data_IF_949005924308
#
_entry.id   IF_949005924308
#
_cell.length_a   1.000
_cell.length_b   1.000
_cell.length_c   1.000
_cell.angle_alpha   90.00
_cell.angle_beta   90.00
_cell.angle_gamma   90.00
#
_symmetry.space_group_name_H-M   'P 1'
#
loop_
_entity.id
_entity.type
_entity.pdbx_description
1 polymer ?
#
# COMPACT_ATOMS: atom_id res chain seq x y z
N UNK A 1 -6.47 -12.22 -6.17
CA UNK A 1 -7.51 -12.40 -6.03
C UNK A 1 -8.43 -11.64 -6.04
N UNK A 2 -9.27 -10.65 -6.57
CA UNK A 2 -10.04 -9.48 -6.50
C UNK A 2 -11.74 -10.07 -6.92
N UNK A 3 -12.34 -9.77 -5.73
CA UNK A 3 -13.78 -9.84 -6.16
C UNK A 3 -14.15 -8.75 -6.56
N UNK A 4 -14.88 -9.00 -7.99
CA UNK A 4 -15.22 -7.89 -9.04
C UNK A 4 -16.56 -7.40 -8.40
N UNK A 5 -16.80 -6.37 -8.23
CA UNK A 5 -18.21 -5.68 -7.87
C UNK A 5 -18.37 -6.06 -6.14
N UNK A 6 -17.93 -6.05 -5.11
CA UNK A 6 -18.14 -6.93 -4.30
C UNK A 6 -19.44 -6.06 -3.22
N UNK A 7 -19.00 -4.77 -3.37
CA UNK A 7 -20.08 -3.91 -2.37
C UNK A 7 -21.34 -4.68 -3.36
N UNK A 8 -21.93 -4.42 -4.30
CA UNK A 8 -22.89 -4.67 -5.00
C UNK A 8 -23.49 -5.96 -5.06
N UNK A 9 -22.75 -6.97 -5.24
CA UNK A 9 -22.74 -8.07 -5.16
C UNK A 9 -23.33 -8.80 -3.94
N UNK A 10 -23.69 -8.27 -2.58
CA UNK A 10 -23.74 -8.46 -1.30
C UNK A 10 -25.46 -8.77 -1.51
N UNK A 11 -25.93 -9.78 -0.84
CA UNK A 11 -27.23 -9.85 -0.51
C UNK A 11 -27.37 -9.45 0.36
N UNK A 12 -28.83 -8.85 0.41
CA UNK A 12 -29.33 -8.05 1.75
C UNK A 12 -29.64 -8.78 2.42
N UNK A 13 -30.77 -9.92 2.49
CA UNK A 13 -31.63 -10.91 3.52
C UNK A 13 -30.34 -11.41 4.23
N UNK A 14 -29.35 -12.06 3.28
CA UNK A 14 -28.00 -13.06 3.72
C UNK A 14 -27.32 -11.95 4.86
N UNK A 15 -26.75 -10.70 4.49
CA UNK A 15 -26.22 -9.81 5.48
C UNK A 15 -27.23 -9.48 6.76
N UNK A 16 -28.59 -9.34 6.28
CA UNK A 16 -29.39 -8.72 7.29
C UNK A 16 -29.49 -10.05 8.63
N UNK A 17 -29.58 -11.63 8.14
CA UNK A 17 -29.38 -12.08 9.04
C UNK A 17 -27.85 -12.81 9.74
N UNK A 18 -27.18 -12.74 8.70
CA UNK A 18 -25.35 -12.49 9.35
C UNK A 18 -25.28 -11.46 10.82
N UNK A 19 -25.68 -10.04 10.17
CA UNK A 19 -25.97 -9.19 11.61
C UNK A 19 -26.92 -9.59 12.34
N UNK A 20 -28.10 -9.89 12.57
CA UNK A 20 -29.03 -10.25 13.26
C UNK A 20 -28.55 -11.29 14.47
N UNK A 21 -27.71 -12.29 13.82
CA UNK A 21 -26.76 -13.07 14.63
C UNK A 21 -25.90 -12.64 15.67
N UNK A 22 -25.08 -11.79 14.44
CA UNK A 22 -23.74 -11.02 15.56
C UNK A 22 -24.33 -9.97 16.44
N UNK A 23 -25.26 -9.09 16.07
CA UNK A 23 -25.39 -8.41 17.30
C UNK A 23 -26.16 -8.92 18.58
N UNK A 24 -26.92 -10.13 18.68
CA UNK A 24 -27.11 -11.06 19.57
C UNK A 24 -26.45 -11.45 19.96
N UNK A 25 -24.82 -11.47 20.04
CA UNK A 25 -23.71 -11.63 20.89
C UNK A 25 -22.97 -10.67 21.90
N UNK A 26 -23.71 -9.48 21.64
CA UNK A 26 -23.10 -8.02 22.06
C UNK A 26 -24.13 -7.27 23.34
N UNK A 27 -23.78 -8.32 24.52
CA UNK A 27 -24.51 -7.79 25.33
C UNK A 27 -24.64 -6.50 26.38
N UNK A 28 -23.84 -5.83 25.62
CA UNK A 28 -23.39 -4.23 26.53
C UNK A 28 -23.75 -3.38 25.49
N UNK A 29 -24.36 -3.10 24.54
CA UNK A 29 -24.83 -2.18 23.65
C UNK A 29 -25.81 -0.95 24.18
N UNK A 30 -25.38 0.46 23.70
CA UNK A 30 -26.28 1.55 24.56
C UNK A 30 -27.51 1.47 23.61
N UNK A 31 -27.86 0.65 23.03
CA UNK A 31 -29.21 0.61 21.70
C UNK A 31 -29.86 -1.08 21.51
N UNK A 32 -30.79 -0.85 21.49
CA UNK A 32 -31.66 -2.83 21.46
C UNK A 32 -30.88 -3.65 20.49
N UNK A 33 -30.76 -4.53 20.07
CA UNK A 33 -30.55 -5.00 19.22
C UNK A 33 -31.50 -5.14 18.17
N UNK A 34 -32.92 -5.03 18.18
CA UNK A 34 -34.10 -4.79 17.51
C UNK A 34 -33.64 -3.46 16.55
N UNK A 35 -33.41 -2.91 17.03
CA UNK A 35 -33.81 -0.97 17.00
C UNK A 35 -32.32 -0.96 15.92
N UNK A 36 -31.46 -1.55 16.00
CA UNK A 36 -29.92 -0.97 15.21
C UNK A 36 -30.52 -2.47 13.60
N UNK A 37 -31.12 -3.56 14.10
CA UNK A 37 -31.30 -4.18 12.46
C UNK A 37 -32.51 -3.50 12.07
N UNK A 38 -33.36 -3.33 12.69
CA UNK A 38 -33.92 -1.88 11.74
C UNK A 38 -33.53 -1.45 10.97
N UNK A 39 -32.78 -0.17 11.81
CA UNK A 39 -32.08 0.81 10.86
C UNK A 39 -30.94 0.21 10.09
N UNK A 40 -30.58 -1.13 10.04
CA UNK A 40 -29.83 -1.63 8.83
C UNK A 40 -30.41 -1.89 7.42
N UNK A 41 -31.59 -2.88 7.65
CA UNK A 41 -32.58 -3.10 7.29
C UNK A 41 -33.11 -2.04 6.20
N UNK A 42 -33.70 -0.96 7.00
CA UNK A 42 -33.94 0.17 6.73
C UNK A 42 -32.98 1.18 5.81
N UNK A 43 -31.77 1.06 5.79
CA UNK A 43 -30.51 1.47 5.33
C UNK A 43 -30.43 0.92 4.16
N UNK A 44 -30.40 -0.65 3.82
CA UNK A 44 -30.03 -1.54 2.82
C UNK A 44 -31.33 -1.20 1.52
N UNK A 45 -32.04 -0.96 2.02
CA UNK A 45 -33.52 -1.45 1.49
C UNK A 45 -34.18 -0.10 1.00
N UNK A 46 -33.54 1.53 1.70
CA UNK A 46 -34.43 2.43 0.83
C UNK A 46 -33.00 3.22 1.06
N UNK A 47 -31.94 3.22 0.83
CA UNK A 47 -30.54 3.94 0.08
C UNK A 47 -31.49 4.60 -0.89
N UNK A 48 -31.63 6.10 -0.89
CA UNK A 48 -31.86 7.53 -2.25
C UNK A 48 -30.37 8.24 -1.80
N UNK A 49 -30.41 8.18 -3.43
CA UNK A 49 -29.11 8.82 -4.28
C UNK A 49 -29.99 9.66 -5.03
N UNK A 50 -29.49 11.35 -4.76
CA UNK A 50 -29.50 12.40 -5.45
C UNK A 50 -28.64 12.40 -6.26
N UNK A 51 -28.87 12.16 -7.56
CA UNK A 51 -28.04 12.65 -9.01
C UNK A 51 -28.78 13.64 -10.36
N UNK A 52 -28.44 14.35 -10.65
CA UNK A 52 -29.14 15.27 -11.66
C UNK A 52 -30.10 15.85 -11.56
N UNK A 53 -30.64 16.05 -9.89
CA UNK A 53 -31.87 16.59 -9.61
C UNK A 53 -32.76 15.61 -9.49
N UNK A 54 -32.75 14.09 -9.83
CA UNK A 54 -33.57 13.18 -9.47
C UNK A 54 -33.07 12.50 -8.41
N UNK A 55 -34.27 11.37 -7.81
CA UNK A 55 -34.24 10.49 -6.90
C UNK A 55 -34.13 8.92 -7.26
N UNK A 56 -32.77 8.77 -7.17
CA UNK A 56 -32.60 7.28 -7.69
C UNK A 56 -32.41 5.82 -6.24
N UNK A 57 -33.54 4.73 -6.09
CA UNK A 57 -32.72 4.34 -5.37
C UNK A 57 -32.18 3.05 -5.41
N UNK A 58 -31.31 3.18 -4.97
CA UNK A 58 -30.57 1.57 -4.79
C UNK A 58 -31.13 0.27 -4.46
N UNK A 59 -31.18 -0.82 -5.47
CA UNK A 59 -31.92 -1.79 -5.19
C UNK A 59 -31.30 -2.98 -4.99
N UNK A 60 -29.48 -2.92 -4.84
CA UNK A 60 -28.64 -4.14 -4.59
C UNK A 60 -27.55 -3.74 -4.60
N UNK A 61 -27.17 -4.39 -3.35
CA UNK A 61 -25.96 -4.42 -2.64
C UNK A 61 -25.88 -3.39 -1.74
N UNK A 62 -24.52 -3.02 -0.96
CA UNK A 62 -24.21 -2.03 -0.35
C UNK A 62 -23.52 -1.14 -0.80
N UNK A 63 -24.15 0.84 -0.50
CA UNK A 63 -23.83 1.61 -0.91
C UNK A 63 -22.75 2.41 -0.74
N UNK A 64 -21.92 2.27 -1.88
CA UNK A 64 -20.45 3.25 -1.69
C UNK A 64 -20.47 4.59 -0.77
N UNK A 65 -19.32 4.81 0.09
CA UNK A 65 -19.47 6.13 0.51
C UNK A 65 -20.37 6.62 1.84
N UNK A 66 -20.88 5.51 2.77
CA UNK A 66 -21.09 5.35 3.77
C UNK A 66 -20.32 5.30 4.70
N UNK A 67 -20.36 5.52 5.95
CA UNK A 67 -19.32 5.25 6.69
C UNK A 67 -19.46 3.85 7.29
N UNK A 68 -20.21 3.23 7.00
CA UNK A 68 -20.64 1.65 7.49
C UNK A 68 -20.34 0.42 6.66
N UNK A 69 -20.30 1.13 5.37
CA UNK A 69 -20.77 -0.15 3.95
C UNK A 69 -19.20 -0.98 4.12
N UNK A 70 -18.38 -0.30 4.26
CA UNK A 70 -16.81 -1.46 4.68
C UNK A 70 -16.69 -2.51 5.35
N UNK A 71 -17.55 -2.14 6.82
CA UNK A 71 -17.64 -2.87 8.21
C UNK A 71 -18.62 -3.69 7.52
N UNK A 72 -19.51 -3.20 7.07
CA UNK A 72 -20.85 -4.40 7.06
C UNK A 72 -20.75 -5.72 5.38
N UNK A 73 -19.93 -5.05 4.45
CA UNK A 73 -19.46 -5.87 3.40
C UNK A 73 -18.05 -6.81 4.19
N UNK A 74 -17.36 -6.31 4.90
CA UNK A 74 -16.19 -7.30 5.54
C UNK A 74 -17.01 -8.17 6.48
N UNK A 75 -18.44 -8.07 7.30
CA UNK A 75 -18.97 -8.83 8.20
C UNK A 75 -19.44 -9.71 7.36
N UNK A 76 -19.97 -9.45 5.79
CA UNK A 76 -20.47 -10.58 5.21
C UNK A 76 -19.44 -11.66 4.91
N UNK A 77 -18.44 -10.87 3.79
CA UNK A 77 -17.15 -11.68 3.93
C UNK A 77 -16.31 -12.62 4.80
N UNK A 78 -16.79 -11.95 6.09
CA UNK A 78 -16.22 -12.79 6.95
C UNK A 78 -16.93 -14.22 7.32
N UNK A 79 -18.42 -13.86 7.57
CA UNK A 79 -19.05 -15.01 7.09
C UNK A 79 -19.12 -15.92 5.93
N UNK A 80 -18.98 -15.49 4.89
CA UNK A 80 -18.63 -16.24 3.80
C UNK A 80 -17.57 -17.41 3.98
N UNK A 81 -16.05 -16.50 4.22
CA UNK A 81 -14.65 -17.54 4.60
C UNK A 81 -15.03 -17.90 5.77
N UNK A 82 -15.94 -17.82 6.70
CA UNK A 82 -16.36 -19.23 7.76
C UNK A 82 -17.30 -20.05 7.48
N UNK A 83 -17.57 -19.91 5.99
CA UNK A 83 -18.17 -20.99 5.75
C UNK A 83 -17.92 -21.91 5.04
N UNK A 84 -16.23 -21.69 4.35
CA UNK A 84 -15.89 -21.69 3.34
C UNK A 84 -15.32 -23.76 3.84
N UNK A 85 -14.71 -24.66 2.89
CA UNK A 85 -13.99 -26.08 3.65
C UNK A 85 -13.15 -25.83 4.00
N UNK A 86 -12.36 -24.54 3.33
CA UNK A 86 -11.00 -24.10 3.16
C UNK A 86 -10.52 -23.26 4.86
N UNK A 87 -12.15 -23.00 5.41
CA UNK A 87 -12.22 -21.86 6.15
C UNK A 87 -10.64 -22.35 7.81
N UNK A 88 -10.27 -23.41 7.73
CA UNK A 88 -8.80 -23.79 8.39
C UNK A 88 -7.84 -22.84 7.80
N UNK A 89 -7.64 -22.72 6.39
CA UNK A 89 -6.66 -21.66 5.86
C UNK A 89 -6.77 -20.55 6.27
N UNK A 90 -7.96 -19.83 6.12
CA UNK A 90 -7.97 -17.93 6.71
C UNK A 90 -6.85 -17.65 7.72
N UNK A 91 -5.74 -16.59 7.57
CA UNK A 91 -5.15 -16.47 8.91
C UNK A 91 -6.40 -15.98 9.86
N UNK A 92 -5.38 -16.32 10.87
CA UNK A 92 -5.65 -15.28 12.27
C UNK A 92 -4.73 -15.33 13.39
N UNK A 93 -4.86 -14.25 13.57
CA UNK A 93 -3.92 -13.72 14.48
C UNK A 93 -3.80 -14.11 15.90
N UNK A 94 -5.36 -14.49 16.10
CA UNK A 94 -5.75 -15.00 17.68
C UNK A 94 -5.20 -15.94 17.87
N UNK A 95 -5.46 -17.44 16.46
CA UNK A 95 -4.65 -18.55 16.56
C UNK A 95 -3.76 -18.50 16.95
N UNK A 96 -2.89 -18.43 18.20
CA UNK A 96 -1.45 -18.78 18.81
C UNK A 96 -1.64 -20.29 18.47
N UNK A 97 -0.64 -20.30 17.28
CA UNK A 97 -0.13 -21.84 17.58
C UNK A 97 0.47 -22.45 18.49
N UNK A 98 1.02 -23.57 18.91
CA UNK A 98 1.37 -24.16 19.72
C UNK A 98 2.83 -24.02 19.12
N UNK A 99 4.07 -23.52 19.63
CA UNK A 99 5.19 -23.55 18.87
C UNK A 99 5.66 -25.53 18.84
N UNK A 100 5.14 -25.89 17.97
CA UNK A 100 5.18 -27.59 17.83
C UNK A 100 4.70 -27.94 16.82
N UNK A 101 3.17 -27.25 16.39
CA UNK A 101 2.32 -27.86 15.63
C UNK A 101 3.39 -27.90 13.80
N UNK A 102 2.42 -28.76 13.00
CA UNK A 102 2.91 -28.70 11.66
C UNK A 102 2.72 -27.55 11.07
N UNK A 103 3.70 -27.09 10.30
CA UNK A 103 3.58 -25.76 9.49
C UNK A 103 2.64 -25.78 8.33
N UNK A 104 1.63 -24.85 8.40
CA UNK A 104 0.70 -24.94 7.50
C UNK A 104 1.00 -25.09 5.92
N UNK A 105 0.19 -26.09 5.73
CA UNK A 105 0.60 -25.83 3.86
C UNK A 105 -0.41 -25.12 3.14
N UNK A 106 -1.06 -24.35 3.87
CA UNK A 106 -1.50 -23.38 3.11
C UNK A 106 -1.65 -21.98 4.02
N UNK A 107 -1.74 -20.97 3.60
CA UNK A 107 -2.60 -20.05 4.24
C UNK A 107 -3.41 -18.49 3.04
N UNK A 108 -4.41 -18.53 3.87
CA UNK A 108 -5.05 -17.45 3.39
C UNK A 108 -5.27 -15.68 3.98
N UNK A 109 -4.88 -14.73 3.41
CA UNK A 109 -4.62 -13.17 3.66
C UNK A 109 -5.97 -12.59 2.99
N UNK A 110 -7.10 -12.09 3.84
CA UNK A 110 -7.95 -11.23 3.02
C UNK A 110 -8.16 -9.80 3.96
N UNK A 111 -8.17 -9.03 2.93
CA UNK A 111 -7.78 -7.48 3.06
C UNK A 111 -9.26 -6.83 2.42
N UNK A 112 -10.68 -6.61 2.82
CA UNK A 112 -11.39 -6.28 2.07
C UNK A 112 -12.03 -7.89 0.97
N UNK A 113 -11.93 -7.52 -0.43
CA UNK A 113 -12.32 -7.87 -1.60
C UNK A 113 -10.98 -8.29 -2.40
N UNK A 114 -9.84 -8.08 -1.13
CA UNK A 114 -8.85 -8.77 -2.32
C UNK A 114 -7.87 -9.78 -1.13
N UNK A 115 -7.51 -11.10 -1.83
CA UNK A 115 -7.47 -12.26 -1.41
C UNK A 115 -5.89 -12.73 -1.76
N UNK A 116 -5.23 -12.83 -1.09
CA UNK A 116 -3.52 -13.62 -1.26
C UNK A 116 -4.05 -15.14 -0.24
N UNK A 117 -3.53 -16.04 -1.47
CA UNK A 117 -3.59 -17.03 -1.26
C UNK A 117 -2.02 -18.03 -1.24
N UNK A 118 -1.38 -18.41 -0.15
CA UNK A 118 -0.02 -19.43 -0.60
C UNK A 118 -0.06 -20.59 -0.34
N UNK A 119 0.58 -21.23 -0.79
CA UNK A 119 0.62 -23.09 -0.25
C UNK A 119 2.26 -23.25 -0.65
N UNK A 120 2.54 -24.63 0.09
CA UNK A 120 3.57 -25.27 -0.09
C UNK A 120 4.07 -26.04 -1.46
N UNK A 121 2.90 -26.02 -2.23
CA UNK A 121 2.81 -26.64 -3.15
C UNK A 121 2.29 -26.34 -4.52
N UNK A 122 2.25 -26.29 -5.52
CA UNK A 122 1.21 -26.36 -6.75
C UNK A 122 -0.14 -26.63 -6.80
N UNK A 123 -0.32 -27.84 -6.46
CA UNK A 123 -1.31 -28.62 -6.13
C UNK A 123 -1.99 -28.09 -4.98
N UNK A 124 -1.70 -28.13 -4.15
CA UNK A 124 -2.33 -26.79 -2.91
C UNK A 124 -2.83 -25.68 -3.45
N UNK A 125 -1.85 -24.56 -3.89
CA UNK A 125 -2.74 -24.00 -4.21
C UNK A 125 -4.14 -24.02 -5.00
N UNK A 126 -3.45 -24.60 -6.22
CA UNK A 126 -5.12 -24.69 -7.37
C UNK A 126 -5.86 -25.26 -6.15
N UNK A 127 -5.97 -26.56 -5.61
CA UNK A 127 -6.96 -27.31 -4.57
C UNK A 127 -7.29 -25.98 -3.66
N UNK A 128 -6.69 -25.31 -3.17
CA UNK A 128 -7.21 -23.50 -2.38
C UNK A 128 -7.95 -22.69 -3.30
N UNK A 129 -7.29 -22.42 -4.42
CA UNK A 129 -8.39 -21.77 -5.43
C UNK A 129 -9.37 -22.39 -5.51
N UNK A 130 -9.68 -22.97 -6.13
CA UNK A 130 -10.70 -23.69 -6.92
C UNK A 130 -11.83 -23.87 -5.40
N UNK A 131 -11.46 -24.52 -4.20
CA UNK A 131 -12.08 -24.35 -2.84
C UNK A 131 -13.01 -22.67 -3.10
N UNK A 132 -12.12 -21.89 -2.94
CA UNK A 132 -12.12 -20.55 -2.67
C UNK A 132 -13.47 -20.14 -3.50
N UNK A 133 -13.14 -20.19 -4.82
CA UNK A 133 -13.61 -19.94 -6.07
C UNK A 133 -15.65 -20.36 -5.86
N UNK A 134 -15.63 -21.83 -5.56
CA UNK A 134 -16.38 -22.51 -5.49
C UNK A 134 -17.34 -22.21 -4.12
N UNK A 135 -16.75 -21.68 -3.06
CA UNK A 135 -17.13 -20.72 -2.01
C UNK A 135 -18.19 -19.33 -2.46
N UNK A 136 -17.05 -18.72 -3.05
CA UNK A 136 -17.49 -17.18 -3.56
C UNK A 136 -19.22 -17.21 -4.52
N UNK A 137 -18.80 -18.40 -5.56
CA UNK A 137 -19.93 -18.69 -6.11
C UNK A 137 -20.83 -18.74 -5.33
N UNK A 138 -20.96 -19.63 -4.28
CA UNK A 138 -21.99 -20.03 -3.57
C UNK A 138 -22.72 -19.08 -2.98
N UNK A 139 -22.32 -18.22 -2.76
CA UNK A 139 -22.48 -16.63 -1.81
C UNK A 139 -23.18 -15.44 -3.19
N UNK A 140 -23.25 -15.75 -4.36
CA UNK A 140 -23.29 -14.88 -5.03
C UNK A 140 -21.91 -13.64 -5.85
N UNK A 141 -21.21 -13.79 -5.21
CA UNK A 141 -19.57 -13.41 -5.54
C UNK A 141 -18.91 -13.76 -6.36
N UNK A 142 -18.35 -12.60 -7.08
CA UNK A 142 -17.53 -13.26 -8.81
C UNK A 142 -16.19 -12.77 -8.46
N UNK A 143 -15.09 -13.68 -8.75
CA UNK A 143 -13.82 -13.13 -9.41
C UNK A 143 -13.55 -12.50 -10.25
N UNK A 144 -12.44 -11.51 -9.74
CA UNK A 144 -12.21 -10.77 -11.22
C UNK A 144 -10.93 -11.46 -11.94
N UNK A 145 -11.19 -12.41 -12.69
CA UNK A 145 -10.23 -13.50 -13.37
C UNK A 145 -9.00 -12.30 -14.00
N UNK A 146 -9.28 -11.09 -14.84
CA UNK A 146 -8.65 -9.96 -15.04
C UNK A 146 -7.33 -9.56 -14.14
N UNK A 147 -7.52 -9.84 -13.20
CA UNK A 147 -6.54 -9.65 -12.08
C UNK A 147 -6.10 -10.15 -11.21
N UNK A 148 -6.19 -11.93 -11.27
CA UNK A 148 -5.62 -12.87 -11.30
C UNK A 148 -4.37 -13.25 -11.61
N UNK A 149 -3.27 -12.88 -10.79
CA UNK A 149 -1.94 -13.19 -11.41
C UNK A 149 -1.82 -14.80 -11.38
N UNK A 150 -1.90 -14.82 -11.88
CA UNK A 150 -1.58 -16.84 -12.48
C UNK A 150 -1.00 -16.89 -13.71
N UNK A 151 0.68 -17.06 -13.55
CA UNK A 151 1.59 -17.00 -14.49
C UNK A 151 1.37 -18.67 -15.02
N UNK A 152 0.68 -19.06 -16.15
CA UNK A 152 0.76 -20.18 -16.39
C UNK A 152 2.44 -21.18 -16.44
N UNK A 153 2.27 -22.24 -15.71
CA UNK A 153 3.35 -22.90 -15.29
C UNK A 153 4.03 -23.12 -14.14
N UNK A 154 4.64 -21.92 -14.20
CA UNK A 154 5.44 -21.55 -13.12
C UNK A 154 4.88 -20.61 -11.72
N UNK A 155 3.95 -20.22 -11.75
CA UNK A 155 3.67 -19.46 -10.65
C UNK A 155 4.28 -17.61 -10.94
N UNK A 156 3.49 -16.57 -10.57
CA UNK A 156 4.55 -15.54 -10.73
C UNK A 156 5.76 -15.20 -10.23
N UNK A 157 6.76 -14.63 -10.55
CA UNK A 157 7.15 -14.17 -10.07
C UNK A 157 7.38 -13.20 -8.52
N UNK A 158 6.37 -12.59 -8.49
CA UNK A 158 5.87 -12.06 -7.79
C UNK A 158 4.42 -11.74 -7.91
N UNK A 159 3.61 -11.51 -6.46
CA UNK A 159 2.48 -11.32 -7.06
C UNK A 159 2.44 -9.79 -6.06
N UNK A 160 1.89 -8.50 -6.60
CA UNK A 160 0.95 -7.23 -6.31
C UNK A 160 0.02 -7.62 -5.26
N UNK A 161 0.34 -7.41 -3.86
CA UNK A 161 -1.34 -7.23 -2.52
C UNK A 161 -0.98 -6.16 -1.88
N UNK A 162 -1.68 -5.37 -1.67
CA UNK A 162 -2.14 -3.90 -0.84
C UNK A 162 -0.88 -3.30 -1.15
N UNK A 163 -0.34 -2.72 -1.92
CA UNK A 163 0.78 -1.92 -2.85
C UNK A 163 1.78 -2.23 -2.44
N UNK A 164 2.20 -3.52 -1.90
CA UNK A 164 3.52 -4.12 -2.27
C UNK A 164 3.81 -5.27 -3.31
N UNK A 165 4.74 -5.62 -3.50
CA UNK A 165 5.09 -6.84 -3.96
C UNK A 165 6.19 -7.97 -3.63
N UNK A 166 5.33 -9.40 -3.02
CA UNK A 166 5.56 -10.25 -2.35
C UNK A 166 6.24 -11.47 -2.93
N UNK A 167 7.52 -11.45 -3.07
CA UNK A 167 8.30 -12.86 -3.66
C UNK A 167 7.34 -14.44 -3.31
N UNK A 168 7.57 -15.17 -3.79
CA UNK A 168 7.49 -17.05 -3.59
C UNK A 168 8.31 -17.20 -2.09
N UNK A 169 9.42 -16.37 -1.56
CA UNK A 169 10.35 -16.42 -0.64
C UNK A 169 9.56 -15.95 0.54
N UNK A 170 8.55 -15.05 0.21
CA UNK A 170 7.93 -14.22 1.38
C UNK A 170 8.76 -13.32 1.55
N UNK A 171 9.42 -12.52 0.65
CA UNK A 171 9.95 -11.11 0.77
C UNK A 171 9.30 -9.78 0.34
N UNK A 172 9.30 -9.11 1.49
CA UNK A 172 8.27 -7.55 0.80
C UNK A 172 8.85 -6.82 0.10
N UNK A 173 8.77 -6.35 -1.50
CA UNK A 173 9.11 -5.39 -1.96
C UNK A 173 8.56 -4.05 -2.03
N UNK A 174 8.85 -2.52 -2.07
CA UNK A 174 8.36 -1.66 -2.84
C UNK A 174 7.65 -2.08 -3.98
N UNK A 175 6.86 -2.06 -4.84
CA UNK A 175 6.66 -2.16 -5.97
C UNK A 175 7.26 -1.27 -6.93
N UNK A 176 7.53 -1.96 -7.80
CA UNK A 176 8.45 -1.47 -9.15
C UNK A 176 7.61 0.18 -10.07
N UNK A 177 8.27 0.90 -9.37
CA UNK A 177 7.78 2.04 -10.42
C UNK A 177 8.06 1.67 -11.53
N UNK A 178 6.57 1.01 -12.12
CA UNK A 178 6.65 1.16 -13.90
C UNK A 178 7.28 2.50 -14.42
N UNK A 179 8.03 2.54 -15.36
CA UNK A 179 8.34 3.66 -15.69
C UNK A 179 7.37 3.51 -16.92
N UNK A 180 6.06 3.95 -16.91
CA UNK A 180 5.05 4.10 -18.31
C UNK A 180 5.06 5.45 -19.23
N UNK A 181 4.78 5.66 -19.92
CA UNK A 181 4.69 6.73 -20.36
C UNK A 181 4.36 7.95 -19.97
N UNK A 182 4.89 8.97 -19.92
CA UNK A 182 4.52 9.99 -18.72
C UNK A 182 2.91 10.47 -18.35
N UNK A 183 2.32 9.80 -17.62
CA UNK A 183 0.88 9.97 -16.74
C UNK A 183 1.41 10.82 -16.09
N UNK A 184 1.14 12.42 -16.89
CA UNK A 184 0.19 13.31 -16.37
C UNK A 184 -0.62 12.73 -15.67
N UNK A 185 -1.24 12.87 -15.20
CA UNK A 185 -2.82 12.61 -14.51
C UNK A 185 -3.14 14.20 -14.44
N UNK A 186 -3.65 14.61 -15.11
CA UNK A 186 -3.84 16.46 -15.49
C UNK A 186 -5.24 16.55 -14.85
N UNK A 187 -5.04 15.35 -14.15
CA UNK A 187 -6.84 15.23 -13.01
C UNK A 187 -6.35 14.72 -11.80
N UNK A 188 -5.39 14.67 -11.13
CA UNK A 188 -4.60 14.05 -9.91
C UNK A 188 -5.20 15.11 -8.87
N UNK A 189 -5.83 16.21 -9.34
CA UNK A 189 -6.01 17.45 -8.89
C UNK A 189 -5.23 19.03 -9.21
N UNK A 190 -5.83 20.23 -9.32
CA UNK A 190 -5.56 21.40 -9.05
C UNK A 190 -3.72 21.70 -8.76
N UNK A 191 -2.96 21.84 -9.65
CA UNK A 191 -1.80 22.15 -9.69
C UNK A 191 -1.67 23.10 -8.18
N UNK A 192 -1.21 22.70 -6.91
CA UNK A 192 -0.81 23.31 -5.41
C UNK A 192 -0.06 24.12 -5.73
N UNK A 193 -0.08 25.31 -4.90
CA UNK A 193 1.24 25.92 -4.60
C UNK A 193 2.27 25.07 -3.87
N UNK A 194 4.01 25.89 -3.93
CA UNK A 194 4.79 25.14 -3.23
C UNK A 194 4.80 24.52 -2.14
N UNK A 195 4.26 25.72 -1.07
CA UNK A 195 4.06 24.87 0.44
C UNK A 195 3.32 23.78 0.53
N UNK A 196 2.25 23.89 -0.20
CA UNK A 196 1.09 22.62 -0.18
C UNK A 196 1.81 21.03 -0.46
N UNK A 197 2.77 21.12 -2.09
CA UNK A 197 3.32 20.09 -2.56
C UNK A 197 4.11 19.10 -1.47
N UNK A 198 5.48 20.82 -1.20
CA UNK A 198 6.31 20.17 -0.30
C UNK A 198 5.78 19.63 1.22
N UNK A 199 4.27 20.15 1.64
CA UNK A 199 3.45 19.56 2.52
C UNK A 199 2.98 17.83 2.44
N UNK A 200 2.20 18.42 1.38
CA UNK A 200 2.26 16.82 1.17
C UNK A 200 3.52 15.66 0.37
N UNK A 201 4.58 16.00 0.06
CA UNK A 201 5.49 15.34 0.09
C UNK A 201 6.27 14.52 1.21
N UNK A 202 6.39 15.84 2.13
CA UNK A 202 6.63 15.38 3.33
C UNK A 202 5.83 14.50 3.96
N UNK A 203 4.37 14.91 3.98
CA UNK A 203 3.53 13.76 4.73
C UNK A 203 3.54 12.32 3.94
N UNK A 204 3.79 12.15 2.88
CA UNK A 204 3.54 10.39 2.04
C UNK A 204 5.07 9.93 2.50
N UNK A 205 6.32 10.65 2.52
CA UNK A 205 7.53 10.57 2.98
C UNK A 205 7.31 9.79 4.50
N UNK A 206 7.14 10.27 5.52
CA UNK A 206 6.77 10.07 6.83
C UNK A 206 5.17 8.82 7.04
N UNK A 207 4.44 9.01 5.96
CA UNK A 207 3.47 8.24 6.76
C UNK A 207 3.51 6.73 5.99
N UNK A 208 4.17 6.92 5.32
CA UNK A 208 4.18 5.45 4.42
C UNK A 208 4.30 4.31 4.88
N UNK A 209 3.22 3.58 5.70
CA UNK A 209 3.42 2.00 6.08
C UNK A 209 4.11 1.02 5.41
N UNK A 210 3.59 0.87 4.01
CA UNK A 210 4.95 -0.03 3.19
C UNK A 210 6.38 0.18 2.92
N UNK A 211 6.71 1.74 2.59
CA UNK A 211 8.51 1.87 2.87
C UNK A 211 8.53 1.30 4.56
N UNK A 212 7.80 1.67 5.16
CA UNK A 212 8.58 1.41 7.13
C UNK A 212 8.19 -0.21 6.90
N UNK A 213 7.16 -0.87 6.71
CA UNK A 213 7.43 -2.08 6.53
C UNK A 213 8.43 -3.05 5.48
N UNK A 214 8.72 -2.58 4.45
CA UNK A 214 9.71 -3.62 4.26
C UNK A 214 11.20 -2.60 4.66
N UNK A 215 11.12 -1.56 5.11
CA UNK A 215 12.44 -1.37 5.88
C UNK A 215 12.60 -2.11 7.09
N UNK A 216 11.96 -2.48 7.83
CA UNK A 216 12.17 -3.23 9.28
C UNK A 216 11.20 -5.10 9.01
N UNK A 217 11.45 -5.35 7.52
CA UNK A 217 11.78 -6.90 7.76
C UNK A 217 12.30 -7.71 8.19
N UNK A 218 12.69 -8.46 8.49
CA UNK A 218 13.54 -9.54 9.15
C UNK A 218 14.57 -9.98 8.00
N UNK A 219 16.25 -9.88 8.35
CA UNK A 219 17.01 -9.87 7.72
C UNK A 219 17.60 -8.30 6.29
N UNK A 220 16.45 -7.49 6.61
CA UNK A 220 16.71 -6.33 6.47
C UNK A 220 18.18 -5.34 6.02
N UNK A 221 18.59 -5.77 7.23
CA UNK A 221 19.83 -5.13 7.73
C UNK A 221 21.11 -6.05 7.45
N UNK A 222 20.87 -7.43 7.76
CA UNK A 222 21.81 -8.68 8.04
C UNK A 222 22.48 -8.88 6.57
N UNK A 223 22.33 -8.65 5.30
CA UNK A 223 22.61 -8.97 4.05
C UNK A 223 22.00 -10.17 3.38
N UNK A 224 20.90 -8.89 2.34
CA UNK A 224 20.33 -9.89 1.22
C UNK A 224 19.93 -8.99 -0.16
N UNK A 225 19.81 -9.57 -0.88
CA UNK A 225 20.14 -8.77 -2.60
C UNK A 225 18.61 -8.33 -2.39
N UNK A 226 17.46 -8.68 -1.71
CA UNK A 226 16.25 -7.90 -1.35
C UNK A 226 16.00 -6.56 -0.61
N UNK A 227 17.32 -6.37 0.59
CA UNK A 227 17.78 -5.05 0.87
C UNK A 227 18.07 -4.31 -0.10
N UNK A 228 18.81 -4.97 -0.82
CA UNK A 228 19.83 -3.84 -1.88
C UNK A 228 18.76 -3.43 -3.11
N UNK A 229 17.59 -4.47 -3.40
CA UNK A 229 16.81 -4.32 -4.16
C UNK A 229 15.92 -3.05 -3.66
N UNK A 230 15.22 -3.27 -2.27
CA UNK A 230 14.50 -2.40 -1.86
C UNK A 230 15.11 -0.95 -1.87
N UNK A 231 16.19 -0.82 -1.87
CA UNK A 231 17.21 0.47 -1.22
C UNK A 231 17.32 0.72 -2.36
N UNK A 232 17.03 0.48 -3.51
CA UNK A 232 17.14 0.51 -5.01
C UNK A 232 15.55 1.56 -5.00
N UNK A 233 14.53 0.50 -5.03
CA UNK A 233 13.36 0.80 -5.37
C UNK A 233 12.46 2.14 -4.45
N UNK A 234 12.97 1.89 -3.00
CA UNK A 234 12.61 3.11 -2.20
C UNK A 234 13.15 4.61 -2.80
N UNK A 235 14.52 4.15 -3.43
CA UNK A 235 15.20 5.14 -4.06
C UNK A 235 14.27 5.97 -5.25
N UNK A 236 13.72 5.14 -6.06
CA UNK A 236 13.37 5.14 -7.58
C UNK A 236 11.50 5.73 -6.72
N UNK A 237 11.27 5.09 -5.93
CA UNK A 237 9.89 5.67 -5.41
C UNK A 237 9.66 6.85 -4.52
N UNK A 238 10.76 7.81 -4.11
CA UNK A 238 11.20 8.73 -3.37
C UNK A 238 11.49 10.15 -4.41
N UNK A 239 12.64 9.28 -5.61
CA UNK A 239 12.14 10.31 -7.23
C UNK A 239 10.78 10.37 -7.89
N UNK A 240 10.05 9.72 -7.84
CA UNK A 240 9.01 9.62 -7.97
C UNK A 240 7.69 10.76 -7.54
N UNK A 241 8.14 10.46 -6.38
CA UNK A 241 7.33 11.26 -5.40
C UNK A 241 7.42 12.40 -5.38
N UNK A 242 8.84 13.29 -6.01
CA UNK A 242 9.89 14.10 -5.86
C UNK A 242 8.90 14.72 -7.11
N UNK A 243 8.52 14.31 -8.36
CA UNK A 243 7.97 14.65 -9.86
C UNK A 243 7.12 14.67 -9.57
N UNK A 244 5.67 13.54 -9.11
CA UNK A 244 4.63 13.92 -8.80
C UNK A 244 4.21 15.44 -7.83
N UNK A 245 4.69 15.55 -7.14
CA UNK A 245 4.52 17.02 -6.48
C UNK A 245 5.29 17.87 -6.37
N UNK A 246 6.36 17.84 -6.55
CA UNK A 246 7.11 18.96 -6.91
C UNK A 246 7.34 19.51 -8.18
N UNK A 247 7.18 18.24 -9.39
CA UNK A 247 7.30 18.76 -10.88
C UNK A 247 6.04 19.65 -11.13
N UNK A 248 4.65 19.06 -10.53
CA UNK A 248 3.51 19.74 -10.60
C UNK A 248 3.33 20.91 -10.17
N UNK A 249 3.80 21.39 -9.47
CA UNK A 249 4.08 22.43 -9.11
C UNK A 249 4.02 23.78 -10.21
N UNK A 250 3.49 24.65 -10.30
CA UNK A 250 3.45 26.35 -10.86
C UNK A 250 4.76 26.89 -10.63
N UNK A 251 5.14 26.97 -9.64
CA UNK A 251 6.16 27.65 -8.99
C UNK A 251 7.40 27.00 -9.38
N UNK A 252 7.65 25.47 -9.36
CA UNK A 252 8.46 24.67 -9.54
C UNK A 252 10.05 25.67 -9.98
N UNK A 253 10.22 26.58 -11.18
CA UNK A 253 11.38 26.82 -11.81
C UNK A 253 11.81 28.03 -10.78
N UNK A 254 10.97 28.85 -9.88
CA UNK A 254 11.58 29.58 -8.84
C UNK A 254 12.15 29.10 -7.75
N UNK A 255 11.65 28.06 -7.62
CA UNK A 255 11.84 27.87 -6.31
C UNK A 255 12.86 26.69 -6.41
N UNK A 256 13.36 25.64 -7.65
CA UNK A 256 14.18 24.31 -8.00
C UNK A 256 15.07 24.96 -8.70
N UNK A 257 15.62 26.57 -8.90
CA UNK A 257 16.62 26.94 -9.58
C UNK A 257 16.88 28.37 -8.20
N UNK A 258 16.07 28.46 -6.96
CA UNK A 258 16.70 28.88 -5.67
C UNK A 258 17.49 27.66 -4.86
N UNK A 259 18.69 28.14 -4.53
CA UNK A 259 20.13 27.37 -4.26
C UNK A 259 19.38 26.77 -2.42
N UNK A 260 18.66 28.09 -1.87
CA UNK A 260 18.21 27.68 -0.20
C UNK A 260 16.97 26.57 -0.64
N UNK A 261 16.42 26.84 -1.44
CA UNK A 261 14.83 25.75 -1.19
C UNK A 261 15.31 24.66 -1.92
N UNK A 262 16.41 24.22 -2.97
CA UNK A 262 16.61 23.04 -3.61
C UNK A 262 17.47 22.40 -2.57
N UNK A 263 18.56 22.86 -1.49
CA UNK A 263 19.37 22.31 -0.66
C UNK A 263 18.10 22.27 0.56
N UNK A 264 16.93 22.94 0.69
CA UNK A 264 16.10 22.09 2.27
C UNK A 264 15.37 21.10 1.38
N UNK A 265 15.02 21.01 0.21
CA UNK A 265 14.20 19.82 -0.48
C UNK A 265 15.29 18.56 -0.58
N UNK A 266 16.25 18.79 -0.73
CA UNK A 266 17.23 17.79 -1.01
C UNK A 266 17.82 16.83 0.90
N UNK A 267 17.68 17.72 1.52
CA UNK A 267 17.89 17.80 3.09
C UNK A 267 16.77 17.22 3.39
N UNK A 268 15.39 17.00 3.35
CA UNK A 268 14.57 16.53 3.65
C UNK A 268 14.57 15.35 2.73
N UNK A 269 14.77 15.43 1.77
CA UNK A 269 15.03 13.68 0.74
C UNK A 269 16.00 12.93 1.70
N UNK A 270 16.93 13.53 1.90
CA UNK A 270 18.52 12.54 2.28
C UNK A 270 18.13 12.03 3.70
N UNK A 271 17.59 13.19 4.55
CA UNK A 271 17.36 12.83 6.44
C UNK A 271 16.41 11.78 6.30
N UNK A 272 15.47 11.99 5.47
CA UNK A 272 14.51 10.86 5.26
C UNK A 272 14.99 9.55 5.16
N UNK A 273 15.75 9.40 4.20
CA UNK A 273 16.31 8.23 3.53
C UNK A 273 16.88 7.40 4.21
N UNK A 274 17.95 8.63 5.14
CA UNK A 274 18.94 8.00 5.84
C UNK A 274 17.96 7.44 7.47
N UNK A 275 16.79 7.97 8.06
CA UNK A 275 16.36 7.71 8.82
C UNK A 275 15.13 6.13 8.46
N UNK A 276 15.60 5.42 7.47
CA UNK A 276 15.06 4.42 6.66
C UNK A 276 16.10 3.33 6.55
N UNK A 277 17.21 4.06 6.13
CA UNK A 277 18.27 3.00 5.67
C UNK A 277 19.72 3.45 6.75
N UNK A 278 19.79 3.00 7.76
CA UNK A 278 20.98 2.86 8.50
C UNK A 278 22.20 2.80 8.02
N UNK A 279 22.13 1.61 6.86
CA UNK A 279 23.23 1.33 6.22
C UNK A 279 23.99 2.12 5.34
N UNK A 280 25.41 2.35 5.37
CA UNK A 280 25.76 3.60 4.63
C UNK A 280 25.63 3.12 3.40
N UNK A 281 25.77 1.69 2.82
CA UNK A 281 25.96 1.48 1.15
C UNK A 281 24.33 1.17 0.48
N UNK A 282 23.65 0.46 1.51
CA UNK A 282 22.12 0.98 1.22
C UNK A 282 21.63 2.31 1.14
N UNK A 283 21.84 3.42 1.70
CA UNK A 283 21.44 4.81 1.59
C UNK A 283 22.26 5.07 0.19
N UNK A 284 23.47 4.66 0.29
CA UNK A 284 24.20 4.77 -1.38
C UNK A 284 23.17 4.58 -2.65
N UNK A 285 22.59 3.11 -2.69
CA UNK A 285 21.77 2.68 -3.75
C UNK A 285 20.60 3.10 -3.64
N UNK A 286 19.69 3.75 -2.60
CA UNK A 286 18.84 4.39 -2.18
C UNK A 286 19.17 5.99 -3.12
N UNK A 287 20.14 6.44 -2.74
CA UNK A 287 20.79 7.87 -3.47
C UNK A 287 20.11 8.05 -4.96
N UNK A 288 21.42 6.87 -5.19
CA UNK A 288 22.09 6.58 -6.59
C UNK A 288 20.57 6.50 -7.72
N UNK A 289 19.49 5.94 -7.21
CA UNK A 289 18.54 5.01 -7.63
C UNK A 289 17.64 6.64 -7.87
N UNK A 290 17.38 7.44 -6.96
CA UNK A 290 16.82 8.47 -6.82
C UNK A 290 17.03 9.60 -7.57
N UNK A 291 18.58 9.56 -7.94
CA UNK A 291 19.29 10.66 -9.11
C UNK A 291 19.23 10.25 -10.01
N UNK A 292 18.94 8.65 -10.61
CA UNK A 292 18.69 8.10 -12.12
C UNK A 292 17.31 8.64 -12.07
N UNK A 293 16.10 8.53 -11.38
CA UNK A 293 14.95 8.91 -11.64
C UNK A 293 15.00 10.31 -12.02
N UNK A 294 15.10 10.84 -11.13
CA UNK A 294 15.40 12.75 -11.24
C UNK A 294 16.31 13.20 -12.45
N UNK A 295 17.12 12.41 -12.86
CA UNK A 295 18.22 12.72 -14.37
C UNK A 295 17.58 12.69 -15.51
N UNK A 296 15.78 12.08 -15.35
CA UNK A 296 14.78 11.62 -16.67
C UNK A 296 14.10 13.31 -16.86
N UNK A 297 14.71 14.68 -16.15
CA UNK A 297 14.43 15.80 -15.88
C UNK A 297 15.40 16.80 -15.26
N UNK A 298 16.48 16.29 -16.00
CA UNK A 298 17.93 16.96 -15.55
C UNK A 298 17.62 18.32 -15.68
N UNK A 299 17.45 18.81 -16.65
CA UNK A 299 17.13 20.28 -17.02
C UNK A 299 16.42 21.03 -15.70
N UNK A 300 15.55 20.50 -15.52
CA UNK A 300 14.48 21.39 -14.52
C UNK A 300 15.29 20.92 -12.71
N UNK A 301 15.68 20.18 -12.60
CA UNK A 301 16.40 19.35 -10.88
C UNK A 301 17.83 19.54 -11.36
N UNK A 302 18.70 20.28 -11.84
CA UNK A 302 19.95 20.29 -11.90
C UNK A 302 20.66 21.05 -10.68
N UNK A 303 19.96 22.30 -10.16
CA UNK A 303 20.64 22.23 -8.50
C UNK A 303 20.04 21.51 -7.98
N UNK A 304 18.95 20.47 -7.64
CA UNK A 304 18.71 19.49 -6.85
C UNK A 304 19.95 18.50 -6.68
N UNK A 305 19.97 17.90 -8.04
CA UNK A 305 20.59 16.63 -8.02
C UNK A 305 22.14 17.48 -7.59
N UNK A 306 22.83 18.07 -7.67
CA UNK A 306 23.94 19.06 -7.18
C UNK A 306 24.04 18.50 -5.72
N UNK A 307 23.17 18.95 -4.78
CA UNK A 307 22.96 18.26 -3.69
C UNK A 307 22.68 16.91 -3.05
N UNK A 308 22.93 15.69 -4.18
CA UNK A 308 22.96 14.56 -4.32
C UNK A 308 24.02 14.37 -4.66
N UNK A 309 24.49 14.44 -5.50
CA UNK A 309 26.21 13.97 -6.31
C UNK A 309 26.70 14.82 -4.54
N UNK A 310 27.01 16.02 -4.16
CA UNK A 310 27.91 16.52 -2.72
C UNK A 310 27.10 16.54 -1.72
N UNK A 311 26.72 15.64 -1.07
CA UNK A 311 26.23 15.94 0.15
C UNK A 311 26.77 16.54 0.94
N UNK A 312 27.90 16.84 1.28
CA UNK A 312 28.62 17.89 2.56
C UNK A 312 28.00 19.66 1.96
N UNK A 313 27.28 19.46 0.51
CA UNK A 313 27.16 21.15 0.42
C UNK A 313 25.26 21.02 1.31
N UNK A 314 24.84 20.02 1.89
CA UNK A 314 23.93 20.21 3.14
C UNK A 314 24.28 20.61 4.48
N UNK A 315 25.23 20.44 5.11
CA UNK A 315 25.87 20.49 6.51
C UNK A 315 25.59 22.00 6.61
N UNK A 316 25.53 22.96 5.84
CA UNK A 316 25.07 24.34 6.52
C UNK A 316 23.68 24.08 7.12
N UNK A 317 22.81 23.42 6.74
CA UNK A 317 21.42 23.49 6.58
C UNK A 317 21.10 21.92 8.17
N UNK A 318 22.28 21.64 8.40
CA UNK A 318 21.89 20.38 8.97
C UNK A 318 22.07 20.59 10.47
N UNK A 319 21.68 20.50 11.27
CA UNK A 319 22.09 21.00 13.22
C UNK A 319 23.45 19.97 13.14
N UNK A 320 24.14 20.87 13.98
CA UNK A 320 25.63 20.35 14.45
C UNK A 320 25.20 19.22 15.70
N UNK A 321 25.97 18.20 15.64
CA UNK A 321 26.08 16.90 16.59
C UNK A 321 24.64 16.23 16.58
N UNK A 322 23.77 15.82 15.35
CA UNK A 322 22.75 15.42 15.15
C UNK A 322 23.27 13.94 14.40
N UNK A 323 22.07 13.36 14.49
CA UNK A 323 22.65 11.84 13.72
C UNK A 323 22.42 12.08 12.34
N UNK A 324 21.90 13.17 11.58
CA UNK A 324 22.15 13.66 10.28
C UNK A 324 23.41 14.28 9.61
N UNK A 325 23.85 14.97 10.51
CA UNK A 325 25.18 15.15 10.94
C UNK A 325 26.12 14.06 10.26
N UNK A 326 26.11 13.20 10.87
CA UNK A 326 26.88 11.96 11.30
C UNK A 326 26.81 11.44 9.72
N UNK A 327 25.25 11.10 9.22
CA UNK A 327 24.84 10.49 8.10
C UNK A 327 25.38 10.89 7.03
N UNK A 328 25.53 12.80 6.46
CA UNK A 328 25.92 13.37 6.13
C UNK A 328 27.46 13.14 5.83
N UNK A 329 28.36 13.66 6.50
CA UNK A 329 29.95 13.36 6.76
C UNK A 329 29.71 11.95 6.13
N UNK A 330 29.21 10.69 6.52
CA UNK A 330 29.35 9.44 6.28
C UNK A 330 29.24 8.96 4.99
N UNK A 331 28.19 9.70 4.08
CA UNK A 331 28.00 9.94 2.58
C UNK A 331 29.17 10.65 2.19
N UNK A 332 29.96 11.42 2.31
CA UNK A 332 30.63 12.19 1.70
C UNK A 332 32.05 11.77 1.79
N UNK A 333 32.22 10.67 2.61
CA UNK A 333 33.85 10.07 2.29
C UNK A 333 33.68 8.99 2.14
N UNK A 334 32.74 8.39 1.22
CA UNK A 334 32.44 7.66 0.08
C UNK A 334 33.28 8.42 -1.57
N UNK A 335 33.22 9.35 -1.45
CA UNK A 335 33.60 9.72 -2.48
C UNK A 335 34.80 10.48 -2.76
N UNK A 336 35.81 10.18 -2.08
CA UNK A 336 37.19 9.99 -1.91
C UNK A 336 38.30 9.21 -2.61
N UNK A 337 37.54 8.41 -3.55
CA UNK A 337 38.10 7.33 -4.23
C UNK A 337 37.53 7.38 -5.62
N UNK A 338 37.22 8.39 -6.56
CA UNK A 338 36.94 8.77 -7.77
C UNK A 338 37.20 10.16 -8.05
#
# INVERSE_FOLDING_TARGET
MDIADCFNSIDHGLLLDVFKKTAMLFSNTAFSDQFVVSELSFFLNNYVIKFAGCRLLQSRGIPQGSCVSTDLSNLFLAYVDRKSPISSCFWDAERKRPWGGERPEAGILRFHDDYLYLAASKGHLSAVRDALLGNLHRFGLRPNFSKENVESGKGPASVEWLGLEITPHLDLLIPLVKCGPRMFDRFGGYPLPWKDCLFRLKACLHTSTHIKMVATQAGFASNSSVAEENARRIGLYFGHLVIVYIWSCPERHVHLASIKRSRQLAKVLICRLGSLLECTSLLSLARDALIQRLLQRRSEFRLLLRFFYEPRLLLPVIGKGTPQEKLVKNMSSYFGLF
#
